data_IF_605909597834
#
_entry.id   IF_605909597834
#
_cell.length_a   1.000
_cell.length_b   1.000
_cell.length_c   1.000
_cell.angle_alpha   90.00
_cell.angle_beta   90.00
_cell.angle_gamma   90.00
#
_symmetry.space_group_name_H-M   'P 1'
#
loop_
_entity.id
_entity.type
_entity.pdbx_description
1 polymer ?
#
# COMPACT_ATOMS: atom_id res chain seq x y z
N UNK A 1 -43.69 -22.50 -9.11
CA UNK A 1 -43.07 -22.64 -9.49
C UNK A 1 -42.04 -21.48 -9.34
N UNK A 2 -40.90 -21.68 -7.86
CA UNK A 2 -40.13 -20.72 -7.44
C UNK A 2 -39.35 -20.65 -8.09
N UNK A 3 -38.91 -19.32 -8.56
CA UNK A 3 -37.54 -19.34 -9.54
C UNK A 3 -36.62 -19.33 -8.13
N UNK A 4 -35.55 -20.81 -8.06
CA UNK A 4 -34.38 -20.62 -7.48
C UNK A 4 -33.54 -19.23 -8.23
N UNK A 5 -33.14 -18.12 -7.64
CA UNK A 5 -31.96 -17.01 -7.71
C UNK A 5 -30.61 -17.80 -7.38
N UNK A 6 -30.17 -18.70 -8.64
CA UNK A 6 -28.66 -19.28 -8.20
C UNK A 6 -27.90 -18.05 -7.98
N UNK A 7 -27.42 -17.94 -6.39
CA UNK A 7 -26.11 -16.93 -6.42
C UNK A 7 -25.17 -17.27 -6.71
N UNK A 8 -25.02 -16.65 -7.46
CA UNK A 8 -23.45 -17.08 -8.58
C UNK A 8 -22.44 -16.63 -7.89
N UNK A 9 -21.99 -17.40 -6.86
CA UNK A 9 -20.82 -17.40 -6.53
C UNK A 9 -19.54 -17.04 -7.29
N UNK A 10 -19.15 -15.70 -7.10
CA UNK A 10 -18.33 -14.38 -7.93
C UNK A 10 -17.19 -14.51 -6.37
N UNK A 11 -15.90 -15.19 -6.58
CA UNK A 11 -14.81 -15.03 -5.64
C UNK A 11 -14.70 -13.58 -6.16
N UNK A 12 -14.25 -13.25 -4.70
CA UNK A 12 -14.42 -11.89 -4.41
C UNK A 12 -13.16 -11.79 -4.71
N UNK A 13 -12.58 -10.76 -5.67
CA UNK A 13 -11.56 -10.47 -6.05
C UNK A 13 -10.73 -9.50 -5.03
N UNK A 14 -9.80 -10.11 -4.84
CA UNK A 14 -8.37 -9.35 -4.15
C UNK A 14 -7.15 -9.14 -4.54
N UNK A 15 -6.96 -7.52 -4.84
CA UNK A 15 -5.87 -6.95 -5.64
C UNK A 15 -4.79 -6.56 -4.22
N UNK A 16 -3.62 -6.78 -4.16
CA UNK A 16 -2.69 -5.81 -3.18
C UNK A 16 -1.56 -4.99 -3.93
N UNK A 17 -2.08 -3.96 -3.75
CA UNK A 17 -1.59 -3.00 -4.50
C UNK A 17 -0.38 -2.15 -3.27
N UNK A 18 1.30 -2.52 -3.94
CA UNK A 18 2.67 -1.94 -3.47
C UNK A 18 3.03 -0.69 -4.49
N UNK A 19 2.54 0.27 -4.07
CA UNK A 19 3.64 1.30 -5.11
C UNK A 19 4.75 1.93 -4.93
N UNK A 20 5.50 2.31 -5.71
CA UNK A 20 7.19 2.76 -5.03
C UNK A 20 7.02 3.88 -4.39
N UNK A 21 7.70 4.03 -3.28
CA UNK A 21 7.89 5.03 -2.57
C UNK A 21 8.08 6.84 -3.42
N UNK A 22 7.19 6.77 -4.37
CA UNK A 22 7.38 8.22 -4.89
C UNK A 22 6.54 8.74 -5.19
N UNK A 23 5.68 10.33 -5.16
CA UNK A 23 4.18 10.87 -5.01
C UNK A 23 4.00 10.54 -6.66
N UNK A 24 4.55 10.45 -7.63
CA UNK A 24 4.30 10.10 -8.92
C UNK A 24 3.50 8.55 -9.16
N UNK A 25 4.01 7.87 -8.39
CA UNK A 25 3.27 6.36 -8.01
C UNK A 25 2.18 6.40 -7.33
N UNK A 26 3.09 7.06 -6.00
CA UNK A 26 1.72 6.96 -5.09
C UNK A 26 0.14 7.46 -4.92
N UNK A 27 0.51 8.46 -5.63
CA UNK A 27 -0.71 9.05 -5.70
C UNK A 27 -1.94 8.67 -6.92
N UNK A 28 -1.54 7.94 -8.05
CA UNK A 28 -2.10 7.16 -9.00
C UNK A 28 -2.63 5.86 -8.43
N UNK A 29 -1.88 5.21 -7.61
CA UNK A 29 -2.12 4.06 -7.15
C UNK A 29 -3.33 4.14 -6.06
N UNK A 30 -2.94 5.03 -5.42
CA UNK A 30 -3.57 5.30 -4.51
C UNK A 30 -5.47 5.27 -5.17
N UNK A 31 -5.57 6.00 -6.40
CA UNK A 31 -7.14 6.21 -7.28
C UNK A 31 -7.48 4.93 -7.83
N UNK A 32 -5.90 4.36 -8.08
CA UNK A 32 -7.12 3.25 -8.75
C UNK A 32 -7.13 2.22 -7.83
N UNK A 33 -6.74 2.30 -6.21
CA UNK A 33 -7.64 1.29 -4.90
C UNK A 33 -9.10 1.54 -5.11
N UNK A 34 -8.93 3.10 -4.76
CA UNK A 34 -10.22 3.60 -5.27
C UNK A 34 -11.13 3.06 -6.01
N UNK A 35 -11.15 3.31 -7.10
CA UNK A 35 -11.37 2.85 -8.54
C UNK A 35 -11.92 1.36 -8.39
N UNK A 36 -10.79 0.36 -7.87
CA UNK A 36 -11.31 -0.81 -7.93
C UNK A 36 -12.19 -1.21 -6.69
N UNK A 37 -12.41 -0.55 -5.77
CA UNK A 37 -13.07 -0.81 -4.72
C UNK A 37 -14.43 -0.29 -4.98
N UNK A 38 -14.51 0.41 -5.47
CA UNK A 38 -16.00 0.88 -6.13
C UNK A 38 -16.49 0.20 -6.90
N UNK A 39 -15.90 -0.98 -7.60
CA UNK A 39 -16.87 -2.10 -8.10
C UNK A 39 -16.61 -3.14 -7.18
N UNK A 40 -16.65 -2.96 -5.81
CA UNK A 40 -16.86 -4.18 -4.77
C UNK A 40 -15.31 -5.62 -4.95
N UNK A 41 -14.25 -4.66 -5.57
CA UNK A 41 -12.99 -5.25 -5.49
C UNK A 41 -12.03 -5.22 -3.66
N UNK A 42 -12.02 -6.07 -3.15
CA UNK A 42 -11.35 -5.86 -2.30
C UNK A 42 -9.34 -5.50 -2.39
N UNK A 43 -8.68 -4.36 -1.39
CA UNK A 43 -7.88 -3.87 -1.66
C UNK A 43 -6.87 -3.68 -0.62
N UNK A 44 -5.90 -4.15 -0.83
CA UNK A 44 -4.47 -3.86 0.68
C UNK A 44 -4.00 -3.17 -0.36
N UNK A 45 -3.15 -2.22 0.33
CA UNK A 45 -2.23 -1.16 -0.03
C UNK A 45 -0.96 -1.58 0.89
N UNK A 46 -0.19 -1.81 0.41
CA UNK A 46 1.16 -2.30 1.78
C UNK A 46 2.20 -0.73 1.33
N UNK A 47 2.19 -0.32 2.06
CA UNK A 47 3.35 0.95 2.26
C UNK A 47 3.98 0.91 3.71
N UNK A 48 4.57 2.04 3.79
CA UNK A 48 5.13 2.43 4.98
C UNK A 48 4.48 3.40 6.11
N UNK A 49 5.37 3.41 6.97
CA UNK A 49 4.50 4.11 8.18
C UNK A 49 4.61 5.92 8.17
N UNK A 50 5.25 6.33 7.60
CA UNK A 50 5.29 7.80 6.94
C UNK A 50 4.99 7.62 5.47
N UNK A 51 4.84 7.05 4.94
CA UNK A 51 3.51 7.19 3.53
C UNK A 51 2.15 6.76 3.48
N UNK A 52 1.75 6.06 4.55
CA UNK A 52 0.52 5.51 4.96
C UNK A 52 0.12 7.25 5.33
N UNK A 53 0.86 7.62 6.62
CA UNK A 53 0.35 8.97 6.92
C UNK A 53 -0.29 9.87 5.88
N UNK A 54 0.34 10.10 4.89
CA UNK A 54 0.45 11.21 3.89
C UNK A 54 -0.82 10.85 2.72
N UNK A 55 -1.22 9.51 3.05
CA UNK A 55 -2.97 9.41 2.46
C UNK A 55 -3.81 9.04 3.67
N UNK A 56 -3.77 9.03 4.24
CA UNK A 56 -4.50 8.50 5.77
C UNK A 56 -5.99 9.25 5.78
N UNK A 57 -6.28 10.84 5.17
CA UNK A 57 -7.22 11.62 5.60
C UNK A 57 -8.16 10.82 3.80
N UNK A 58 -7.46 10.74 2.79
CA UNK A 58 -8.39 10.31 2.00
C UNK A 58 -9.00 8.80 1.79
N UNK A 59 -7.75 7.90 2.33
CA UNK A 59 -8.21 6.06 2.37
C UNK A 59 -8.98 6.35 3.90
N UNK A 60 -8.94 7.06 4.67
CA UNK A 60 -10.21 6.99 6.10
C UNK A 60 -11.68 7.24 5.37
N UNK A 61 -11.61 8.10 4.72
CA UNK A 61 -12.97 8.53 3.99
C UNK A 61 -13.67 7.69 2.73
N UNK A 62 -12.83 7.16 2.04
CA UNK A 62 -13.51 5.92 1.26
C UNK A 62 -13.53 4.58 2.09
N UNK A 63 -12.75 4.40 3.37
CA UNK A 63 -13.24 3.41 4.18
C UNK A 63 -14.30 3.60 4.89
N UNK A 64 -14.00 4.95 5.58
CA UNK A 64 -15.64 5.34 6.23
C UNK A 64 -16.85 5.38 5.13
N UNK A 65 -16.60 4.94 3.80
CA UNK A 65 -17.96 5.61 2.95
C UNK A 65 -18.21 3.69 2.46
N UNK A 66 -17.58 2.84 3.62
CA UNK A 66 -17.78 1.55 3.25
C UNK A 66 -16.79 0.69 1.73
N UNK A 67 -15.79 1.51 1.10
CA UNK A 67 -15.33 1.13 0.03
C UNK A 67 -14.06 -0.05 1.03
N UNK A 68 -14.09 -1.66 0.67
CA UNK A 68 -13.48 -2.42 1.20
C UNK A 68 -11.60 -2.29 0.41
N UNK A 69 -11.21 -1.40 1.55
CA UNK A 69 -9.94 -1.00 1.21
C UNK A 69 -8.92 -1.24 2.73
N UNK A 70 -7.68 -2.00 2.34
CA UNK A 70 -7.14 -2.42 4.05
C UNK A 70 -5.67 -1.54 2.96
N UNK A 71 -5.24 -1.00 4.74
CA UNK A 71 -3.78 -0.32 4.85
C UNK A 71 -2.68 -0.72 5.12
N UNK A 72 -1.88 -1.75 4.68
CA UNK A 72 -0.87 -2.57 5.70
C UNK A 72 0.60 -2.10 5.82
N UNK A 73 1.18 -1.69 6.82
CA UNK A 73 2.59 -0.95 7.08
C UNK A 73 3.76 -2.28 7.15
N UNK A 74 4.57 -2.17 6.40
CA UNK A 74 6.04 -2.36 6.59
C UNK A 74 6.79 -1.63 6.94
N UNK A 75 7.66 -1.66 7.93
CA UNK A 75 8.51 -0.80 8.70
C UNK A 75 9.95 -0.70 7.38
N UNK A 76 10.12 0.69 6.90
CA UNK A 76 11.13 0.92 6.24
C UNK A 76 12.53 0.70 6.95
N UNK A 77 13.66 -0.23 5.60
CA UNK A 77 14.63 -0.54 6.32
C UNK A 77 15.53 0.59 6.47
N UNK A 78 16.01 1.34 8.35
CA UNK A 78 16.93 2.23 8.38
C UNK A 78 18.49 1.79 8.66
N UNK A 79 20.00 2.23 7.75
CA UNK A 79 20.86 1.63 7.66
C UNK A 79 21.04 1.79 9.27
N UNK A 80 20.92 2.33 10.45
CA UNK A 80 21.77 2.61 11.29
C UNK A 80 20.24 3.64 12.63
N UNK A 81 20.60 2.42 14.05
CA UNK A 81 20.05 3.71 15.15
C UNK A 81 20.64 5.01 15.10
N UNK A 82 19.85 5.70 14.87
CA UNK A 82 20.23 7.66 14.85
C UNK A 82 20.31 8.23 13.80
N UNK A 83 19.98 6.92 12.44
CA UNK A 83 20.11 7.77 10.90
C UNK A 83 18.78 8.41 10.64
N UNK A 84 18.36 9.81 10.01
CA UNK A 84 17.45 10.22 9.75
C UNK A 84 15.95 9.40 9.60
N UNK A 85 15.62 9.54 10.62
CA UNK A 85 13.85 8.13 10.90
C UNK A 85 13.07 9.34 9.24
N UNK A 86 12.87 8.70 8.41
CA UNK A 86 11.73 9.14 7.82
C UNK A 86 12.27 9.14 6.25
N UNK A 87 13.51 8.85 5.58
CA UNK A 87 13.36 8.72 4.07
C UNK A 87 12.94 7.71 3.68
N UNK A 88 11.48 7.45 3.84
CA UNK A 88 10.85 6.30 3.17
C UNK A 88 10.56 6.71 1.56
N UNK A 89 10.57 8.10 1.49
CA UNK A 89 10.22 8.47 0.31
C UNK A 89 10.92 9.16 -0.58
N UNK A 90 11.19 9.01 -1.76
CA UNK A 90 12.16 9.75 -2.76
C UNK A 90 11.99 11.30 -2.77
N UNK A 91 11.11 12.13 -2.72
CA UNK A 91 11.15 13.63 -2.07
C UNK A 91 11.41 13.89 -0.86
N UNK A 92 12.00 12.94 -0.03
CA UNK A 92 12.64 13.33 1.40
C UNK A 92 14.48 12.71 0.88
N UNK A 93 14.65 12.26 0.25
CA UNK A 93 16.12 11.94 0.25
C UNK A 93 16.98 13.54 -0.03
N UNK A 94 17.70 13.63 0.87
CA UNK A 94 18.97 15.04 0.84
C UNK A 94 19.45 14.60 -0.98
N UNK A 95 20.34 15.81 -0.96
CA UNK A 95 20.93 15.90 -2.60
C UNK A 95 22.16 14.98 -2.24
N UNK A 96 22.69 14.95 -0.90
CA UNK A 96 24.43 14.32 -0.74
C UNK A 96 23.92 12.33 -0.55
N UNK A 97 22.61 11.80 -0.61
CA UNK A 97 22.02 10.51 -0.23
C UNK A 97 21.87 10.10 -1.67
N UNK A 98 23.11 8.99 -2.22
CA UNK A 98 22.65 8.37 -3.68
C UNK A 98 21.56 7.62 -3.44
N UNK A 99 21.19 8.10 -4.75
CA UNK A 99 19.78 6.99 -5.23
C UNK A 99 19.47 5.67 -5.02
N UNK A 100 20.96 4.73 -5.34
CA UNK A 100 21.50 3.63 -5.50
C UNK A 100 21.20 2.83 -4.23
N UNK A 101 21.72 3.96 -2.86
CA UNK A 101 21.53 3.61 -1.72
C UNK A 101 19.97 3.64 -1.82
N UNK A 102 18.84 4.50 -1.42
CA UNK A 102 17.55 4.01 -1.16
C UNK A 102 16.87 3.05 -2.05
N UNK A 103 17.77 2.01 -3.18
CA UNK A 103 16.92 1.32 -4.09
C UNK A 103 17.78 0.18 -3.00
N UNK A 104 18.77 0.23 -2.84
CA UNK A 104 19.35 -0.41 -1.54
C UNK A 104 18.37 -1.49 -0.51
N UNK A 105 17.95 0.14 0.18
CA UNK A 105 16.86 0.17 1.31
C UNK A 105 15.96 -0.44 0.81
N UNK A 106 15.11 0.20 -0.26
CA UNK A 106 14.05 -0.69 -0.85
C UNK A 106 14.13 -2.23 -0.97
N UNK A 107 15.01 -2.26 -1.26
CA UNK A 107 15.14 -4.23 -1.77
C UNK A 107 14.99 -4.90 -0.26
N UNK A 108 15.56 -4.71 0.75
CA UNK A 108 15.10 -4.95 1.98
C UNK A 108 14.19 -5.37 2.35
N UNK A 109 12.67 -4.76 1.85
CA UNK A 109 11.72 -5.10 2.26
C UNK A 109 11.27 -6.42 1.69
N UNK A 110 11.86 -6.53 0.46
CA UNK A 110 11.42 -7.82 0.35
C UNK A 110 10.86 -9.24 1.45
N UNK A 111 11.68 -9.72 2.50
CA UNK A 111 11.43 -10.47 3.08
C UNK A 111 10.61 -9.98 4.09
N UNK A 112 9.97 -8.22 5.00
CA UNK A 112 9.32 -7.91 5.67
C UNK A 112 7.39 -8.34 4.97
N UNK A 113 8.22 -8.08 3.63
CA UNK A 113 6.44 -7.93 2.67
C UNK A 113 5.97 -9.62 2.17
N UNK A 114 6.91 -10.46 2.16
CA UNK A 114 6.67 -11.97 1.77
C UNK A 114 5.57 -12.32 3.36
N UNK A 115 6.62 -12.05 4.80
CA UNK A 115 6.29 -12.46 5.85
C UNK A 115 4.53 -11.76 6.12
N UNK A 116 4.47 -11.05 5.50
CA UNK A 116 2.61 -9.83 5.16
C UNK A 116 1.37 -11.32 4.54
N UNK A 117 2.27 -11.36 3.48
CA UNK A 117 1.24 -12.76 2.53
C UNK A 117 1.04 -13.69 2.89
N UNK A 118 2.00 -14.19 4.14
CA UNK A 118 2.37 -15.40 4.64
C UNK A 118 1.28 -15.70 5.64
N UNK A 119 -0.12 -14.17 5.93
CA UNK A 119 -0.70 -14.13 6.99
C UNK A 119 -2.16 -14.49 6.09
N UNK A 120 -2.39 -14.32 5.09
CA UNK A 120 -3.65 -13.98 4.62
C UNK A 120 -4.16 -15.69 3.84
#
# INVERSE_FOLDING_TARGET
MASETTRQFHPHLHFVLFPFMAQGHMIPMVDIARLLAQRGVTITIVTTPHNASRFKNVLNRAIQSGLPINVEQVKFPSQEPGSPQGHENVDLLDSSVPLASFFTEINMLEEPVEKLFERD
#
